data_IF_426426330500
#
_entry.id   IF_426426330500
#
_cell.length_a   1.000
_cell.length_b   1.000
_cell.length_c   1.000
_cell.angle_alpha   90.00
_cell.angle_beta   90.00
_cell.angle_gamma   90.00
#
_symmetry.space_group_name_H-M   'P 1'
#
loop_
_entity.id
_entity.type
_entity.pdbx_description
1 polymer ?
#
# COMPACT_ATOMS: atom_id res chain seq x y z
N UNK A 1 51.77 -65.06 27.19
CA UNK A 1 51.18 -66.04 26.88
C UNK A 1 49.64 -66.13 26.16
N UNK A 2 49.84 -66.19 25.40
CA UNK A 2 48.54 -66.62 24.12
C UNK A 2 47.24 -65.66 24.38
N UNK A 3 46.88 -65.10 23.72
CA UNK A 3 46.63 -66.04 22.03
C UNK A 3 45.34 -66.75 21.64
N UNK A 4 43.88 -66.18 21.37
CA UNK A 4 42.74 -66.61 20.86
C UNK A 4 41.07 -66.13 21.44
N UNK A 5 40.87 -65.65 20.33
CA UNK A 5 40.36 -65.85 18.66
C UNK A 5 39.46 -65.51 18.48
N UNK A 6 38.86 -65.77 17.41
CA UNK A 6 37.85 -65.78 15.72
C UNK A 6 36.54 -65.29 16.58
N UNK A 7 35.47 -64.54 15.44
CA UNK A 7 35.57 -64.63 14.06
C UNK A 7 33.87 -64.54 13.84
N UNK A 8 33.94 -63.66 12.74
CA UNK A 8 32.46 -63.50 12.38
C UNK A 8 31.01 -63.86 12.99
N UNK A 9 29.78 -63.06 11.90
CA UNK A 9 29.50 -62.17 10.45
C UNK A 9 27.63 -62.36 10.92
N UNK A 10 27.48 -61.35 10.22
CA UNK A 10 26.72 -60.86 9.31
C UNK A 10 24.84 -61.54 10.29
N UNK A 11 23.91 -60.14 10.34
CA UNK A 11 22.54 -59.72 9.61
C UNK A 11 21.45 -60.39 10.36
N UNK A 12 20.85 -59.04 10.19
CA UNK A 12 19.27 -59.22 10.74
C UNK A 12 18.20 -58.37 11.42
N UNK A 13 17.52 -57.67 10.58
CA UNK A 13 16.97 -56.35 11.42
C UNK A 13 15.22 -57.24 11.67
N UNK A 14 14.89 -55.70 12.35
CA UNK A 14 13.69 -55.63 13.05
C UNK A 14 12.81 -56.14 13.94
N UNK A 15 12.28 -55.74 15.12
CA UNK A 15 11.08 -54.80 15.05
C UNK A 15 11.24 -54.87 16.71
N UNK A 16 10.83 -52.91 16.69
CA UNK A 16 9.86 -51.75 17.86
C UNK A 16 8.96 -52.69 19.00
N UNK A 17 9.35 -51.75 20.03
CA UNK A 17 8.45 -51.44 20.89
C UNK A 17 8.95 -50.21 21.69
N UNK A 18 8.48 -48.73 21.31
CA UNK A 18 8.54 -47.59 22.25
C UNK A 18 7.54 -47.32 22.96
N UNK A 19 7.38 -46.42 23.70
CA UNK A 19 6.85 -45.16 24.61
C UNK A 19 7.42 -43.94 24.98
N UNK A 20 7.16 -43.03 25.13
CA UNK A 20 6.45 -41.73 24.30
C UNK A 20 7.28 -40.88 24.27
N UNK A 21 6.70 -39.46 23.52
CA UNK A 21 5.47 -38.89 23.44
C UNK A 21 5.76 -37.94 22.41
N UNK A 22 4.33 -37.74 21.55
CA UNK A 22 3.80 -36.65 20.94
C UNK A 22 4.51 -35.40 20.34
N UNK A 23 4.66 -35.00 19.32
CA UNK A 23 3.47 -33.69 18.86
C UNK A 23 3.27 -33.00 17.33
N UNK A 24 1.80 -33.38 17.00
CA UNK A 24 1.49 -32.39 15.98
C UNK A 24 1.64 -32.68 14.46
N UNK A 25 0.59 -32.84 13.66
CA UNK A 25 0.44 -32.76 12.35
C UNK A 25 0.43 -31.64 11.42
N UNK A 26 1.98 -31.74 10.56
CA UNK A 26 1.42 -31.09 9.39
C UNK A 26 1.05 -31.74 8.17
N UNK A 27 -0.04 -31.06 7.61
CA UNK A 27 -1.20 -31.05 6.45
C UNK A 27 0.15 -30.87 5.31
N UNK A 28 0.25 -32.17 4.22
CA UNK A 28 0.95 -31.73 3.01
C UNK A 28 0.11 -31.13 2.19
N UNK A 29 0.92 -29.86 1.79
CA UNK A 29 0.19 -29.14 0.92
C UNK A 29 -0.03 -29.64 -0.76
N UNK A 30 -1.52 -29.15 -1.44
CA UNK A 30 -1.62 -29.80 -2.51
C UNK A 30 -0.66 -28.85 -3.25
N UNK A 31 -0.62 -30.24 -4.87
CA UNK A 31 0.57 -29.56 -5.52
C UNK A 31 0.29 -28.42 -6.40
N UNK A 32 -1.02 -27.68 -6.49
CA UNK A 32 -1.18 -26.66 -7.18
C UNK A 32 -0.84 -25.49 -5.82
N UNK A 33 -0.22 -25.53 -4.83
CA UNK A 33 -0.21 -24.49 -3.62
C UNK A 33 1.13 -24.24 -4.12
N UNK A 34 2.31 -25.65 -4.60
CA UNK A 34 3.60 -25.31 -4.78
C UNK A 34 4.40 -24.19 -5.84
N UNK A 35 3.22 -23.84 -6.56
CA UNK A 35 3.73 -22.53 -7.47
C UNK A 35 3.91 -21.47 -6.59
N UNK A 36 2.98 -21.13 -5.57
CA UNK A 36 3.11 -19.78 -4.35
C UNK A 36 3.87 -20.56 -3.22
N UNK A 37 5.32 -20.87 -3.63
CA UNK A 37 6.22 -20.49 -2.22
C UNK A 37 6.72 -18.98 -1.90
N UNK A 38 5.76 -18.88 -1.14
CA UNK A 38 6.58 -17.57 -0.15
C UNK A 38 7.79 -18.61 0.07
N UNK A 39 8.61 -17.41 -0.07
CA UNK A 39 10.62 -18.03 0.54
C UNK A 39 10.18 -17.85 1.75
N UNK A 40 11.02 -19.17 2.41
CA UNK A 40 11.87 -18.85 3.69
C UNK A 40 12.67 -17.73 3.03
N UNK A 41 13.12 -16.73 3.84
CA UNK A 41 14.39 -15.87 3.55
C UNK A 41 15.39 -16.76 3.61
N UNK A 42 16.29 -16.53 2.14
CA UNK A 42 17.71 -16.94 2.49
C UNK A 42 18.47 -16.42 3.11
N UNK A 43 19.10 -17.03 4.05
CA UNK A 43 19.92 -16.45 4.84
C UNK A 43 21.42 -15.65 4.35
N UNK A 44 21.33 -15.71 2.82
CA UNK A 44 21.95 -14.88 2.14
C UNK A 44 21.05 -13.78 1.13
N UNK A 45 20.00 -13.70 1.43
CA UNK A 45 18.83 -12.70 0.92
C UNK A 45 19.80 -11.00 1.33
N UNK A 46 20.68 -10.58 0.86
CA UNK A 46 20.89 -9.27 0.57
C UNK A 46 19.90 -8.30 0.56
N UNK A 47 19.24 -7.41 0.96
CA UNK A 47 17.84 -6.87 1.27
C UNK A 47 17.96 -6.40 -0.02
N UNK A 48 16.91 -6.91 -1.05
CA UNK A 48 16.82 -6.94 -2.19
C UNK A 48 15.85 -5.62 -2.11
N UNK A 49 16.22 -4.41 -2.82
CA UNK A 49 15.44 -3.34 -2.61
C UNK A 49 14.17 -2.96 -3.19
N UNK A 50 13.36 -3.84 -3.47
CA UNK A 50 12.33 -4.45 -4.68
C UNK A 50 11.49 -4.55 -3.71
N UNK A 51 10.67 -4.15 -2.19
CA UNK A 51 9.27 -4.57 -2.69
C UNK A 51 9.05 -3.25 -1.35
N UNK A 52 7.97 -2.99 -1.04
CA UNK A 52 7.26 -1.74 -0.59
C UNK A 52 5.82 -2.33 -0.64
N UNK A 53 5.82 -3.02 0.42
CA UNK A 53 4.71 -2.77 2.03
C UNK A 53 4.70 -2.61 3.04
N UNK A 54 5.42 -1.15 3.45
CA UNK A 54 6.28 -1.41 5.15
C UNK A 54 7.60 -1.29 4.98
N UNK A 55 7.92 -0.20 5.66
CA UNK A 55 9.48 -0.22 6.23
C UNK A 55 10.29 -0.96 5.95
N UNK A 56 11.72 -0.82 5.52
CA UNK A 56 12.48 -1.76 5.78
C UNK A 56 13.60 -1.14 6.56
N UNK A 57 13.91 -1.36 7.93
CA UNK A 57 14.88 -1.38 8.64
C UNK A 57 16.64 -2.17 7.91
N UNK A 58 17.67 -1.46 7.94
CA UNK A 58 19.02 -1.85 7.86
C UNK A 58 19.51 -2.31 9.20
N UNK A 59 20.44 -3.48 8.82
CA UNK A 59 20.73 -3.70 10.35
C UNK A 59 22.37 -2.99 10.37
N UNK A 60 22.11 -2.20 11.83
CA UNK A 60 23.32 -1.39 12.36
C UNK A 60 24.13 -2.58 12.94
N UNK A 61 25.22 -3.32 12.16
CA UNK A 61 25.84 -3.93 13.19
C UNK A 61 27.01 -3.49 14.04
N UNK A 62 26.68 -3.35 15.12
CA UNK A 62 28.15 -3.91 16.14
C UNK A 62 27.90 -5.09 17.21
N UNK A 63 28.12 -5.97 16.83
CA UNK A 63 28.33 -7.02 17.59
C UNK A 63 27.84 -8.19 17.39
N UNK A 64 28.02 -9.11 16.46
CA UNK A 64 27.75 -10.72 16.72
C UNK A 64 26.20 -11.44 16.35
N UNK A 65 25.41 -11.06 16.76
CA UNK A 65 24.22 -12.13 16.85
C UNK A 65 23.57 -11.31 15.41
N UNK A 66 22.96 -12.85 15.07
CA UNK A 66 22.28 -13.00 13.62
C UNK A 66 20.48 -11.98 14.10
N UNK A 67 20.66 -10.76 13.73
CA UNK A 67 19.78 -9.72 13.41
C UNK A 67 18.79 -10.33 12.91
N UNK A 68 17.69 -10.73 13.78
CA UNK A 68 16.03 -11.08 12.82
C UNK A 68 15.53 -10.21 12.01
N UNK A 69 15.67 -10.25 10.72
CA UNK A 69 15.10 -10.10 9.79
C UNK A 69 13.53 -9.63 10.24
N UNK A 70 13.03 -8.52 10.49
CA UNK A 70 11.91 -7.85 11.07
C UNK A 70 11.14 -7.46 9.68
N UNK A 71 9.70 -8.13 9.30
CA UNK A 71 8.90 -7.86 8.34
C UNK A 71 8.18 -6.36 9.03
N UNK A 72 8.11 -5.18 8.59
CA UNK A 72 7.02 -4.46 8.86
C UNK A 72 5.49 -4.93 8.15
N UNK A 73 5.03 -5.86 8.38
CA UNK A 73 3.99 -6.04 7.83
C UNK A 73 2.58 -4.69 8.39
N UNK A 74 2.11 -4.23 7.46
CA UNK A 74 0.85 -3.01 7.68
C UNK A 74 -0.22 -3.93 8.47
N UNK A 75 -0.05 -3.30 10.08
CA UNK A 75 -1.04 -4.02 10.66
C UNK A 75 -2.16 -4.26 10.07
N UNK A 76 -2.96 -3.78 8.94
CA UNK A 76 -4.22 -3.49 8.72
C UNK A 76 -4.45 -5.07 7.73
N UNK A 77 -3.47 -5.19 7.24
CA UNK A 77 -3.05 -6.72 6.23
C UNK A 77 -2.42 -7.63 7.12
N UNK A 78 -2.38 -8.53 7.84
CA UNK A 78 -1.64 -9.46 8.86
C UNK A 78 -1.53 -10.26 7.85
N UNK A 79 -0.53 -10.63 7.22
CA UNK A 79 -0.23 -11.95 7.12
C UNK A 79 -0.21 -12.20 5.12
N UNK A 80 0.11 -10.73 4.72
CA UNK A 80 -0.35 -10.55 3.03
C UNK A 80 0.66 -9.25 3.41
N UNK A 81 1.59 -9.17 1.48
CA UNK A 81 1.82 -8.30 1.09
C UNK A 81 2.07 -8.31 -0.30
N UNK A 82 1.78 -7.10 -0.96
CA UNK A 82 1.88 -7.25 -2.44
C UNK A 82 3.17 -6.55 -2.52
N UNK A 83 4.08 -6.99 -3.58
CA UNK A 83 5.23 -6.95 -4.31
C UNK A 83 5.66 -6.25 -5.72
N UNK A 84 6.46 -4.91 -5.59
CA UNK A 84 6.16 -4.50 -6.85
C UNK A 84 8.16 -4.16 -6.99
N UNK A 85 8.51 -4.82 -8.36
CA UNK A 85 9.75 -4.47 -8.29
C UNK A 85 10.24 -3.09 -8.55
N UNK A 86 11.42 -2.47 -7.58
CA UNK A 86 11.57 -1.11 -8.14
C UNK A 86 12.50 -0.86 -9.02
N UNK A 87 12.56 -0.51 -10.40
CA UNK A 87 13.76 0.32 -11.29
C UNK A 87 14.31 1.31 -10.54
N UNK A 88 13.93 2.30 -10.71
CA UNK A 88 14.40 3.86 -10.02
C UNK A 88 13.75 4.07 -8.80
N UNK A 89 13.99 4.62 -7.53
CA UNK A 89 13.82 5.60 -6.80
C UNK A 89 13.68 7.31 -7.19
N UNK A 90 12.65 7.93 -7.49
CA UNK A 90 12.48 8.90 -8.16
C UNK A 90 12.47 10.46 -6.96
N UNK A 91 11.33 9.88 -6.35
CA UNK A 91 11.33 10.84 -4.76
C UNK A 91 11.25 10.40 -3.70
N UNK A 92 11.74 10.82 -3.27
CA UNK A 92 11.53 10.40 -1.02
C UNK A 92 11.69 11.37 -0.11
N UNK A 93 10.49 11.69 0.86
CA UNK A 93 10.64 12.88 1.46
C UNK A 93 9.85 12.40 3.27
N UNK A 94 9.38 13.66 3.57
CA UNK A 94 8.47 13.95 4.90
C UNK A 94 7.74 14.82 4.66
N UNK A 95 6.81 14.98 4.52
CA UNK A 95 6.30 16.15 4.91
C UNK A 95 5.41 16.06 6.58
N UNK A 96 4.73 17.10 6.95
CA UNK A 96 4.72 17.46 8.39
C UNK A 96 3.36 16.26 8.84
N UNK A 97 2.79 15.27 7.54
CA UNK A 97 1.94 14.18 7.85
C UNK A 97 2.25 13.21 7.74
N UNK A 98 3.15 13.20 6.56
CA UNK A 98 3.16 11.55 6.00
C UNK A 98 4.79 11.77 5.46
N UNK A 99 5.08 9.69 5.20
CA UNK A 99 6.48 9.68 4.45
C UNK A 99 5.93 9.46 2.97
N UNK A 100 6.65 10.61 2.07
CA UNK A 100 5.76 10.62 0.18
C UNK A 100 7.54 9.29 -0.02
N UNK A 101 6.97 8.68 -1.27
CA UNK A 101 7.73 8.33 -1.98
C UNK A 101 7.15 7.68 -3.19
N UNK A 102 8.25 8.12 -4.36
CA UNK A 102 7.67 7.78 -5.73
C UNK A 102 8.97 7.09 -6.25
N UNK A 103 8.46 6.12 -6.41
CA UNK A 103 9.33 5.32 -7.62
C UNK A 103 9.31 4.65 -9.02
N UNK A 104 9.39 4.55 -10.16
CA UNK A 104 9.60 3.94 -11.19
C UNK A 104 9.55 2.11 -10.83
N UNK A 105 8.52 1.38 -10.93
CA UNK A 105 8.34 0.16 -11.46
C UNK A 105 8.35 -0.73 -13.01
N UNK A 106 8.97 -2.21 -12.41
CA UNK A 106 9.05 -2.67 -13.95
C UNK A 106 7.98 -2.52 -14.89
N UNK A 107 6.97 -3.12 -14.13
CA UNK A 107 5.82 -3.49 -14.75
C UNK A 107 4.10 -2.21 -14.73
N UNK A 108 4.17 -1.27 -13.70
CA UNK A 108 3.32 -0.81 -13.19
C UNK A 108 3.46 0.71 -13.76
N UNK A 109 4.18 0.82 -13.89
CA UNK A 109 4.98 2.42 -14.44
C UNK A 109 5.15 3.22 -13.40
N UNK A 110 4.98 4.31 -12.96
CA UNK A 110 5.24 5.23 -11.68
C UNK A 110 4.58 4.76 -10.30
N UNK A 111 4.47 4.81 -9.60
CA UNK A 111 4.08 4.46 -8.66
C UNK A 111 4.40 5.68 -7.12
N UNK A 112 3.25 5.81 -6.38
CA UNK A 112 2.97 7.24 -5.51
C UNK A 112 2.73 6.18 -3.67
N UNK A 113 3.68 6.35 -3.04
CA UNK A 113 3.40 5.75 -1.41
C UNK A 113 3.30 6.33 -0.48
N UNK A 114 2.50 6.51 0.05
CA UNK A 114 2.39 6.84 1.38
C UNK A 114 2.26 6.32 2.36
N UNK A 115 3.62 6.42 3.70
CA UNK A 115 3.93 5.65 4.76
C UNK A 115 3.37 4.55 4.68
N UNK A 116 4.16 4.08 3.78
CA UNK A 116 4.43 2.68 3.13
C UNK A 116 3.37 2.15 2.37
N UNK A 117 2.36 2.91 2.14
CA UNK A 117 1.28 1.97 1.51
C UNK A 117 1.28 2.70 0.10
N UNK A 118 0.62 1.99 -0.89
CA UNK A 118 0.75 2.00 -2.54
C UNK A 118 -0.39 2.80 -3.24
N UNK A 119 -0.92 4.19 -2.94
CA UNK A 119 -1.98 4.86 -2.75
C UNK A 119 -2.18 4.88 -4.42
N UNK A 120 -1.36 4.64 -5.64
CA UNK A 120 -1.84 4.69 -7.02
C UNK A 120 -0.51 4.19 -7.74
N UNK A 121 -0.88 3.63 -8.98
CA UNK A 121 0.05 3.21 -10.08
C UNK A 121 -0.15 3.75 -11.12
N UNK A 122 0.55 4.27 -11.88
CA UNK A 122 0.26 4.69 -13.64
C UNK A 122 -1.04 3.79 -14.12
N UNK A 123 -0.42 2.27 -14.31
CA UNK A 123 -1.29 1.54 -14.79
C UNK A 123 -2.55 1.22 -14.64
N UNK A 124 -3.01 1.38 -12.93
CA UNK A 124 -4.18 0.60 -12.52
C UNK A 124 -5.31 1.96 -11.82
N UNK A 125 -4.61 3.27 -12.22
CA UNK A 125 -5.12 4.36 -11.66
C UNK A 125 -6.34 4.64 -12.22
N UNK A 126 -6.62 3.69 -13.20
CA UNK A 126 -8.05 4.55 -13.94
C UNK A 126 -9.17 4.08 -13.47
N UNK A 127 -8.87 2.95 -12.59
CA UNK A 127 -9.76 1.54 -12.12
C UNK A 127 -10.43 2.24 -11.22
N UNK A 128 -9.54 3.36 -10.68
CA UNK A 128 -10.02 3.59 -9.09
C UNK A 128 -10.46 5.15 -9.08
N UNK A 129 -10.01 5.59 -9.85
CA UNK A 129 -10.36 7.45 -10.27
C UNK A 129 -11.59 7.35 -11.05
N UNK A 130 -11.69 6.33 -12.36
CA UNK A 130 -12.89 6.84 -13.06
C UNK A 130 -14.12 6.13 -12.13
N UNK A 131 -14.52 4.81 -11.03
CA UNK A 131 -15.15 4.63 -10.39
C UNK A 131 -15.30 5.12 -9.05
N UNK A 132 -14.14 5.92 -8.59
CA UNK A 132 -14.68 6.48 -7.21
C UNK A 132 -15.79 7.76 -7.72
N UNK A 133 -15.37 8.42 -9.14
CA UNK A 133 -15.53 9.50 -9.73
C UNK A 133 -17.41 9.12 -9.85
N UNK A 134 -17.62 8.86 -10.95
CA UNK A 134 -18.26 8.76 -12.09
C UNK A 134 -19.74 7.71 -11.09
N UNK A 135 -19.40 6.49 -10.74
CA UNK A 135 -20.21 6.03 -9.44
C UNK A 135 -21.32 7.09 -8.80
N UNK A 136 -21.11 7.81 -7.99
CA UNK A 136 -21.95 9.03 -7.62
C UNK A 136 -21.88 10.58 -8.72
N UNK A 137 -21.67 11.01 -9.42
CA UNK A 137 -21.66 11.81 -10.10
C UNK A 137 -22.77 11.54 -11.79
N UNK A 138 -22.81 10.27 -11.93
CA UNK A 138 -23.90 9.43 -12.98
C UNK A 138 -24.57 9.09 -12.34
N UNK A 139 -25.16 9.40 -11.07
CA UNK A 139 -25.96 8.83 -10.29
C UNK A 139 -27.07 9.91 -9.94
N UNK A 140 -26.81 11.27 -9.94
CA UNK A 140 -27.67 12.55 -9.68
C UNK A 140 -27.76 13.38 -11.16
N UNK A 141 -28.83 13.76 -10.82
CA UNK A 141 -28.86 15.02 -12.30
C UNK A 141 -28.17 16.39 -12.27
N UNK A 142 -27.16 16.35 -14.06
CA UNK A 142 -26.50 17.74 -13.89
C UNK A 142 -25.83 18.06 -12.37
N UNK A 143 -24.99 17.24 -11.95
CA UNK A 143 -24.10 17.98 -10.90
C UNK A 143 -23.55 19.37 -11.59
N UNK A 144 -23.75 20.57 -10.27
CA UNK A 144 -22.65 21.21 -10.48
C UNK A 144 -21.63 22.01 -9.21
N UNK A 145 -21.52 21.10 -8.39
CA UNK A 145 -20.75 21.91 -7.42
C UNK A 145 -20.29 20.88 -6.63
N UNK A 146 -19.25 19.93 -6.72
CA UNK A 146 -18.57 19.02 -6.20
C UNK A 146 -17.57 19.44 -5.36
N UNK A 147 -17.42 18.38 -4.46
CA UNK A 147 -15.84 18.74 -3.18
C UNK A 147 -15.40 17.35 -2.77
N UNK A 148 -14.12 17.44 -3.29
CA UNK A 148 -13.13 16.16 -3.54
C UNK A 148 -12.41 16.69 -1.89
N UNK A 149 -11.89 15.40 -1.17
CA UNK A 149 -11.71 15.27 -0.07
C UNK A 149 -10.14 14.53 -0.12
N UNK A 150 -9.26 15.35 0.07
CA UNK A 150 -7.81 13.94 -0.58
C UNK A 150 -7.82 14.51 -2.18
N UNK A 151 -7.73 13.35 -2.59
CA UNK A 151 -7.13 13.58 -4.21
C UNK A 151 -6.05 14.19 -4.16
N UNK A 152 -5.09 14.46 -3.83
CA UNK A 152 -3.78 15.16 -4.27
C UNK A 152 -3.08 14.68 -5.27
N UNK A 153 -3.22 13.74 -5.33
CA UNK A 153 -2.69 13.20 -7.14
C UNK A 153 -3.17 13.77 -8.12
N UNK A 154 -4.81 14.58 -8.47
CA UNK A 154 -5.60 14.97 -9.35
C UNK A 154 -6.45 13.85 -10.38
N UNK A 155 -5.99 13.01 -10.03
CA UNK A 155 -6.74 11.92 -11.15
C UNK A 155 -7.83 12.48 -10.92
N UNK A 156 -9.28 11.95 -9.32
CA UNK A 156 -10.74 12.41 -9.12
C UNK A 156 -10.79 13.58 -9.89
N UNK A 157 -9.79 14.87 -10.02
CA UNK A 157 -10.41 16.07 -10.36
C UNK A 157 -10.60 15.94 -12.30
N UNK A 158 -9.28 15.24 -12.70
CA UNK A 158 -9.21 14.78 -14.19
C UNK A 158 -10.65 14.82 -14.66
N UNK A 159 -10.94 13.58 -13.74
CA UNK A 159 -12.60 12.55 -14.30
C UNK A 159 -13.79 13.75 -13.58
N UNK A 160 -13.92 14.43 -12.46
CA UNK A 160 -14.77 14.89 -12.26
C UNK A 160 -15.27 16.25 -13.60
N UNK A 161 -13.51 16.80 -13.94
CA UNK A 161 -13.29 17.63 -15.00
C UNK A 161 -14.36 17.27 -16.52
N UNK A 162 -14.80 15.97 -16.52
CA UNK A 162 -15.54 15.33 -17.77
C UNK A 162 -16.96 15.75 -18.06
N UNK A 163 -17.20 15.86 -16.41
CA UNK A 163 -18.90 16.60 -16.46
C UNK A 163 -19.04 17.98 -16.89
N UNK A 164 -19.67 17.82 -17.80
CA UNK A 164 -19.87 19.13 -18.57
C UNK A 164 -20.88 19.91 -17.38
N UNK A 165 -21.66 19.46 -16.43
CA UNK A 165 -22.41 20.25 -16.01
C UNK A 165 -21.82 20.65 -14.99
N UNK A 166 -20.56 20.25 -14.07
CA UNK A 166 -19.98 21.21 -12.79
C UNK A 166 -19.17 22.06 -13.34
N UNK A 167 -19.99 23.28 -12.58
CA UNK A 167 -19.71 24.55 -12.88
C UNK A 167 -18.24 24.96 -11.97
N UNK A 168 -18.08 24.11 -10.60
CA UNK A 168 -17.07 23.90 -9.34
C UNK A 168 -16.81 23.49 -8.84
N UNK A 169 -15.34 22.65 -8.51
CA UNK A 169 -14.67 21.86 -7.83
C UNK A 169 -13.68 22.12 -6.97
N UNK A 170 -14.54 21.84 -5.49
CA UNK A 170 -13.52 22.63 -4.52
C UNK A 170 -12.78 20.79 -4.04
N UNK A 171 -11.34 21.34 -4.14
CA UNK A 171 -10.35 19.76 -3.82
C UNK A 171 -10.06 20.72 -2.16
N UNK A 172 -10.07 19.90 -1.18
CA UNK A 172 -9.35 19.91 0.34
C UNK A 172 -8.67 18.68 0.37
N UNK A 173 -7.38 18.94 0.35
CA UNK A 173 -5.83 17.89 0.89
C UNK A 173 -5.28 18.61 1.81
N UNK A 174 -4.76 17.77 2.44
CA UNK A 174 -4.20 18.21 3.92
C UNK A 174 -2.45 18.36 3.40
N UNK A 175 -2.20 17.66 2.64
CA UNK A 175 -0.48 17.81 2.29
C UNK A 175 0.15 18.56 0.98
N UNK A 176 0.39 19.50 1.12
CA UNK A 176 0.99 19.88 0.23
C UNK A 176 1.89 19.39 -0.53
N UNK A 177 2.79 18.43 0.23
CA UNK A 177 3.52 17.98 -0.27
C UNK A 177 3.42 16.59 -1.55
N UNK A 178 2.41 16.30 -1.40
CA UNK A 178 1.48 15.17 -2.40
C UNK A 178 1.27 15.80 -3.08
N UNK A 179 0.32 16.82 -3.39
CA UNK A 179 0.07 17.83 -4.73
C UNK A 179 1.26 18.21 -5.57
N UNK A 180 2.53 18.69 -4.37
CA UNK A 180 3.75 18.98 -5.20
C UNK A 180 4.06 18.06 -5.96
N UNK A 181 4.90 16.86 -5.13
CA UNK A 181 5.17 15.95 -5.86
C UNK A 181 4.59 15.24 -7.26
N UNK A 182 2.89 15.49 -6.86
CA UNK A 182 2.40 14.44 -7.78
C UNK A 182 2.07 15.38 -9.05
N UNK A 183 2.20 16.62 -8.85
CA UNK A 183 2.45 17.82 -10.35
C UNK A 183 4.17 17.35 -10.65
N UNK A 184 4.71 17.00 -10.12
CA UNK A 184 6.18 16.45 -10.97
C UNK A 184 6.76 15.04 -11.60
N UNK A 185 5.69 14.33 -10.70
CA UNK A 185 5.77 13.32 -11.10
C UNK A 185 4.48 12.30 -12.00
N UNK A 186 3.84 12.84 -11.74
CA UNK A 186 2.58 12.42 -12.04
C UNK A 186 1.41 13.13 -13.04
N UNK A 187 1.86 13.90 -13.99
CA UNK A 187 1.54 15.35 -14.66
C UNK A 187 0.14 14.86 -15.56
N UNK A 188 0.13 13.96 -15.98
CA UNK A 188 -0.94 13.12 -16.41
C UNK A 188 -2.71 12.91 -15.68
N UNK A 189 -2.39 13.30 -14.29
CA UNK A 189 -3.27 12.86 -13.42
C UNK A 189 -3.29 14.68 -13.01
N UNK A 190 -2.24 14.95 -12.85
CA UNK A 190 -2.43 16.32 -12.17
C UNK A 190 -2.87 17.69 -12.61
N UNK A 191 -3.06 17.01 -14.32
CA UNK A 191 -3.56 17.71 -15.49
C UNK A 191 -4.83 18.22 -14.40
N UNK A 192 -5.35 17.63 -13.88
CA UNK A 192 -6.98 17.70 -12.89
C UNK A 192 -7.01 19.69 -12.42
N UNK A 193 -5.80 19.26 -12.19
CA UNK A 193 -5.24 20.93 -10.78
C UNK A 193 -5.31 21.77 -11.94
N UNK A 194 -5.73 21.82 -13.34
CA UNK A 194 -5.17 23.29 -13.97
C UNK A 194 -6.96 23.34 -15.11
N UNK A 195 -7.84 22.56 -14.37
CA UNK A 195 -9.22 23.18 -14.87
C UNK A 195 -9.73 24.25 -14.13
N UNK A 196 -9.78 25.67 -14.90
CA UNK A 196 -10.37 26.60 -14.38
C UNK A 196 -11.59 26.38 -13.18
N UNK A 197 -12.31 25.35 -13.27
CA UNK A 197 -13.26 25.27 -12.03
C UNK A 197 -12.86 24.99 -10.66
N UNK A 198 -11.06 24.32 -10.73
CA UNK A 198 -10.83 23.19 -9.82
C UNK A 198 -10.71 24.98 -8.61
N UNK A 199 -10.77 24.69 -7.43
CA UNK A 199 -10.49 25.66 -6.17
C UNK A 199 -9.59 24.84 -5.14
N UNK A 200 -8.38 24.86 -5.10
CA UNK A 200 -7.65 24.60 -4.04
C UNK A 200 -7.58 24.63 -2.93
N UNK A 201 -8.21 23.82 -1.44
CA UNK A 201 -7.62 24.35 -0.26
C UNK A 201 -6.85 23.31 0.54
N UNK A 202 -5.82 24.03 0.90
CA UNK A 202 -4.73 23.12 1.83
C UNK A 202 -4.98 23.24 3.06
N UNK A 203 -5.48 22.01 3.39
CA UNK A 203 -5.70 21.83 4.76
C UNK A 203 -6.68 20.77 5.43
N UNK A 204 -7.27 20.56 6.39
CA UNK A 204 -8.05 19.53 6.85
C UNK A 204 -9.49 19.76 6.44
N UNK A 205 -9.57 18.69 6.03
CA UNK A 205 -10.91 18.18 5.66
C UNK A 205 -11.95 18.88 6.42
N UNK A 206 -12.23 17.71 7.73
CA UNK A 206 -13.35 18.38 9.08
C UNK A 206 -13.14 19.53 9.37
N UNK A 207 -12.24 20.43 9.80
CA UNK A 207 -12.56 21.78 9.58
C UNK A 207 -13.24 22.48 8.38
N UNK A 208 -12.51 21.81 6.95
CA UNK A 208 -13.59 22.48 6.17
C UNK A 208 -14.98 22.60 5.53
N UNK A 209 -14.80 21.18 6.13
CA UNK A 209 -16.53 20.54 5.94
C UNK A 209 -17.14 21.08 7.71
N UNK A 210 -16.90 21.46 8.56
CA UNK A 210 -17.37 22.23 9.22
C UNK A 210 -17.97 23.72 9.27
N UNK A 211 -17.07 24.67 8.77
CA UNK A 211 -17.34 25.56 7.96
C UNK A 211 -17.81 25.33 6.39
N UNK A 212 -18.14 24.82 5.86
CA UNK A 212 -19.52 24.64 4.77
C UNK A 212 -20.37 24.86 5.10
N UNK A 213 -21.13 25.92 4.47
CA UNK A 213 -23.03 26.03 4.91
C UNK A 213 -23.47 24.68 4.36
N UNK A 214 -24.47 24.59 4.82
CA UNK A 214 -25.46 23.70 4.89
C UNK A 214 -25.87 23.43 3.30
N UNK A 215 -26.34 22.09 2.54
CA UNK A 215 -26.53 22.25 1.46
C UNK A 215 -26.02 23.02 0.42
N UNK A 216 -24.66 22.98 0.36
CA UNK A 216 -23.77 23.77 -0.75
C UNK A 216 -23.13 22.88 -1.72
N UNK A 217 -23.05 21.52 -1.23
CA UNK A 217 -22.35 20.43 -2.54
C UNK A 217 -23.37 19.64 -2.87
N UNK A 218 -23.82 19.21 -4.39
CA UNK A 218 -24.40 17.75 -4.60
C UNK A 218 -23.66 16.49 -4.48
N UNK A 219 -22.42 16.94 -4.67
CA UNK A 219 -21.32 15.32 -4.14
C UNK A 219 -20.64 15.90 -3.49
N UNK A 220 -20.18 14.69 -2.51
CA UNK A 220 -18.61 15.10 -1.77
C UNK A 220 -18.12 12.97 -2.57
N UNK A 221 -17.08 13.47 -2.98
CA UNK A 221 -16.12 12.28 -3.17
C UNK A 221 -15.10 12.22 -1.99
N UNK A 222 -14.68 11.21 -0.93
CA UNK A 222 -13.96 10.89 -0.32
C UNK A 222 -12.37 10.45 -0.37
N UNK A 223 -11.55 10.60 -1.27
CA UNK A 223 -10.56 9.98 -1.77
C UNK A 223 -9.36 9.88 -0.67
N UNK A 224 -9.66 9.72 0.40
CA UNK A 224 -8.82 9.65 1.45
C UNK A 224 -7.78 8.59 1.38
N UNK A 225 -6.95 8.51 1.71
CA UNK A 225 -5.87 7.16 2.30
C UNK A 225 -5.91 6.20 3.60
N UNK A 226 -5.80 5.32 3.81
CA UNK A 226 -6.35 4.81 5.12
C UNK A 226 -6.15 4.93 6.07
N UNK A 227 -7.14 4.91 7.00
CA UNK A 227 -7.69 5.15 8.30
C UNK A 227 -6.61 5.18 9.55
N UNK A 228 -5.23 5.05 8.96
CA UNK A 228 -4.01 5.21 9.61
C UNK A 228 -3.35 6.18 9.47
N UNK A 229 -3.28 6.89 10.34
CA UNK A 229 -2.60 8.64 10.01
C UNK A 229 -3.50 9.98 9.57
N UNK A 230 -3.28 11.05 8.99
CA UNK A 230 -4.00 11.63 8.42
C UNK A 230 -5.79 11.55 8.37
N UNK A 231 -6.00 10.46 7.62
CA UNK A 231 -7.32 10.10 7.13
C UNK A 231 -8.10 9.63 8.36
N UNK A 232 -7.56 9.19 9.36
CA UNK A 232 -8.55 8.85 10.59
C UNK A 232 -9.63 9.43 11.11
N UNK A 233 -9.65 10.58 11.15
CA UNK A 233 -11.37 11.28 11.20
C UNK A 233 -12.28 11.24 10.29
N UNK A 234 -11.55 10.77 8.98
CA UNK A 234 -12.59 10.73 7.67
C UNK A 234 -13.48 9.68 7.99
N UNK A 235 -13.14 8.60 8.30
CA UNK A 235 -14.02 7.33 8.43
C UNK A 235 -14.96 7.16 9.73
N UNK A 236 -14.99 8.86 10.44
CA UNK A 236 -15.82 8.52 11.92
C UNK A 236 -17.22 8.86 11.84
N UNK A 237 -18.00 8.58 12.58
CA UNK A 237 -19.47 8.80 12.44
C UNK A 237 -19.68 10.67 12.79
N UNK A 238 -18.98 11.64 13.36
CA UNK A 238 -19.07 13.08 13.88
C UNK A 238 -18.61 13.46 12.23
N UNK A 239 -18.30 12.84 11.04
CA UNK A 239 -17.33 13.49 9.92
C UNK A 239 -18.66 12.83 8.65
N UNK A 240 -19.65 11.91 8.70
CA UNK A 240 -21.07 11.44 8.37
C UNK A 240 -21.88 12.45 9.20
#
# INVERSE_FOLDING_TARGET
>A
MEAGGAGSGLNGAVQAKGTGADDGSAKRLPPCCVKARAAAPESEARCHATVVSGWFTEPRSRCGKASKVQYYNNPMWPGEANSLKVEKILYQGKSLYQEVLVFESSTYGKVLVLDGIVQLTDKDECAYQEMITHLPLCSIPSPKKVLVIGGGDGGVLREVSRHSSVESIDICEIDQLVIDVCKDFFPHLSVGFQDPRVQLHVGDAVEFLRNAPEGTYDAIIVDSSDPIGPAQELVEKPFF
#
